data_IF_862793312521
#
_entry.id   IF_862793312521
#
_cell.length_a   1.000
_cell.length_b   1.000
_cell.length_c   1.000
_cell.angle_alpha   90.00
_cell.angle_beta   90.00
_cell.angle_gamma   90.00
#
_symmetry.space_group_name_H-M   'P 1'
#
loop_
_entity.id
_entity.type
_entity.pdbx_description
1 polymer ?
#
# COMPACT_ATOMS: atom_id res chain seq x y z
N UNK A 1 0.10 -4.53 -16.33
CA UNK A 1 0.73 -6.20 -15.94
C UNK A 1 1.51 -6.50 -16.46
N UNK A 2 1.97 -6.33 -17.30
CA UNK A 2 3.68 -6.89 -18.00
C UNK A 2 4.78 -6.73 -17.34
N UNK A 3 4.47 -4.92 -16.94
CA UNK A 3 5.44 -4.28 -16.34
C UNK A 3 5.88 -5.03 -14.94
N UNK A 4 4.74 -5.38 -14.22
CA UNK A 4 5.16 -5.64 -12.66
C UNK A 4 5.76 -7.35 -12.45
N UNK A 5 5.29 -7.94 -13.56
CA UNK A 5 5.85 -9.39 -13.94
C UNK A 5 7.51 -8.82 -14.68
N UNK A 6 7.62 -8.34 -15.32
CA UNK A 6 9.23 -7.96 -15.72
C UNK A 6 9.86 -6.82 -14.43
N UNK A 7 9.49 -6.39 -14.02
CA UNK A 7 10.38 -5.58 -13.05
C UNK A 7 10.17 -6.17 -11.52
N UNK A 8 9.19 -6.49 -11.31
CA UNK A 8 9.27 -6.86 -9.67
C UNK A 8 8.96 -8.59 -9.45
N UNK A 9 8.86 -9.48 -10.61
CA UNK A 9 7.98 -10.86 -10.58
C UNK A 9 6.54 -10.97 -9.75
N UNK A 10 6.26 -9.75 -10.01
CA UNK A 10 4.80 -9.85 -9.72
C UNK A 10 3.55 -10.64 -10.62
N UNK A 11 2.96 -11.83 -9.73
CA UNK A 11 1.94 -12.41 -11.14
C UNK A 11 0.95 -11.18 -11.17
N UNK A 12 -0.01 -11.54 -12.43
CA UNK A 12 -0.78 -10.53 -12.79
C UNK A 12 -1.94 -11.01 -11.67
N UNK A 13 -2.35 -12.09 -11.18
CA UNK A 13 -3.51 -12.11 -10.13
C UNK A 13 -3.27 -11.27 -8.80
N UNK A 14 -1.95 -10.62 -8.30
CA UNK A 14 -1.79 -10.34 -7.40
C UNK A 14 -2.16 -8.35 -7.56
N UNK A 15 -2.24 -8.43 -8.75
CA UNK A 15 -2.27 -7.08 -8.92
C UNK A 15 -3.94 -6.37 -9.94
N UNK A 16 -4.13 -7.32 -10.38
CA UNK A 16 -5.45 -7.63 -11.19
C UNK A 16 -6.98 -6.89 -10.61
N UNK A 17 -6.70 -6.89 -9.66
CA UNK A 17 -8.24 -6.34 -8.65
C UNK A 17 -7.98 -4.71 -9.10
N UNK A 18 -6.64 -4.71 -8.75
CA UNK A 18 -6.32 -2.81 -8.49
C UNK A 18 -6.37 -2.31 -9.58
N UNK A 19 -5.76 -3.11 -11.02
CA UNK A 19 -5.89 -2.70 -12.05
C UNK A 19 -7.18 -2.61 -12.74
N UNK A 20 -7.82 -3.42 -12.69
CA UNK A 20 -9.34 -3.25 -13.15
C UNK A 20 -9.98 -2.04 -12.14
N UNK A 21 -10.20 -1.93 -10.92
CA UNK A 21 -9.92 -0.23 -10.49
C UNK A 21 -9.95 0.88 -10.77
N UNK A 22 -8.36 0.71 -11.60
CA UNK A 22 -7.34 2.06 -11.88
C UNK A 22 -8.09 2.35 -13.11
N UNK A 23 -8.40 1.59 -14.09
CA UNK A 23 -9.26 2.00 -15.35
C UNK A 23 -10.42 3.03 -14.94
N UNK A 24 -11.22 2.30 -13.90
CA UNK A 24 -12.38 3.50 -13.09
C UNK A 24 -11.66 4.77 -12.97
N UNK A 25 -10.58 5.02 -12.78
CA UNK A 25 -10.12 6.12 -12.31
C UNK A 25 -10.03 7.63 -13.73
N UNK A 26 -10.00 6.97 -14.31
CA UNK A 26 -9.97 8.01 -15.93
C UNK A 26 -11.70 7.73 -16.63
N UNK A 27 -11.36 8.70 -18.31
CA UNK A 27 -12.04 8.14 -18.70
C UNK A 27 -12.04 7.59 -19.66
N UNK A 28 -10.72 6.96 -20.05
CA UNK A 28 -10.45 6.43 -21.30
C UNK A 28 -10.50 5.11 -20.92
N UNK A 29 -11.02 4.24 -22.15
CA UNK A 29 -11.46 3.01 -22.27
C UNK A 29 -10.31 1.63 -21.38
N UNK A 30 -9.22 1.92 -22.15
CA UNK A 30 -7.85 0.80 -22.09
C UNK A 30 -7.09 1.63 -21.37
N UNK A 31 -6.19 2.36 -21.03
CA UNK A 31 -5.46 3.39 -20.58
C UNK A 31 -6.03 3.71 -19.25
N UNK A 32 -4.99 4.80 -18.44
CA UNK A 32 -5.09 5.19 -17.53
C UNK A 32 -3.71 6.37 -17.42
N UNK A 33 -4.25 6.95 -16.81
CA UNK A 33 -3.08 8.48 -16.33
C UNK A 33 -2.46 7.77 -14.87
N UNK A 34 -1.20 7.51 -14.52
CA UNK A 34 -0.86 7.41 -13.20
C UNK A 34 -1.69 8.29 -12.33
N UNK A 35 -1.86 9.74 -12.44
CA UNK A 35 -2.24 10.93 -11.51
C UNK A 35 -3.39 10.20 -11.39
N UNK A 36 -4.55 9.74 -12.15
CA UNK A 36 -6.07 9.58 -12.02
C UNK A 36 -5.81 8.67 -10.61
N UNK A 37 -4.72 7.60 -10.73
CA UNK A 37 -5.23 6.66 -9.99
C UNK A 37 -5.17 7.55 -8.08
N UNK A 38 -4.84 8.88 -8.19
CA UNK A 38 -4.94 9.69 -6.70
C UNK A 38 -6.61 9.84 -6.88
N UNK A 39 -7.45 9.17 -7.65
CA UNK A 39 -8.96 9.02 -7.30
C UNK A 39 -9.47 8.72 -5.64
N UNK A 40 -9.77 9.40 -5.08
CA UNK A 40 -10.26 9.10 -3.34
C UNK A 40 -11.31 7.74 -3.28
N UNK A 41 -10.96 7.26 -1.97
CA UNK A 41 -12.35 6.28 -2.56
C UNK A 41 -12.09 5.23 -3.11
N UNK A 42 -11.35 5.12 -4.35
CA UNK A 42 -11.74 4.05 -5.52
C UNK A 42 -10.23 2.70 -4.80
N UNK A 43 -8.90 3.12 -5.40
CA UNK A 43 -7.98 2.38 -4.84
C UNK A 43 -7.33 3.12 -3.87
N UNK A 44 -6.98 4.60 -4.58
CA UNK A 44 -6.70 5.53 -2.85
C UNK A 44 -7.46 5.17 -1.89
N UNK A 45 -6.76 5.45 -1.06
CA UNK A 45 -7.34 5.41 0.39
C UNK A 45 -6.93 6.32 1.69
N UNK A 46 -7.93 6.56 2.61
CA UNK A 46 -6.98 7.26 3.84
C UNK A 46 -5.88 6.26 4.23
N UNK A 47 -5.22 6.58 5.28
CA UNK A 47 -4.33 6.32 6.08
C UNK A 47 -2.82 5.66 6.09
N UNK A 48 -2.86 5.78 4.34
CA UNK A 48 -1.75 5.47 3.26
C UNK A 48 -0.15 5.86 4.63
N UNK A 49 0.52 5.08 3.96
CA UNK A 49 1.93 5.00 4.67
C UNK A 49 3.06 6.29 4.48
N UNK A 50 2.58 6.44 3.32
CA UNK A 50 3.58 7.84 2.71
C UNK A 50 2.84 9.07 2.05
N UNK A 51 1.34 8.99 1.70
CA UNK A 51 0.81 10.02 1.35
C UNK A 51 -0.29 10.86 2.81
N UNK A 52 -0.81 11.83 2.10
CA UNK A 52 -1.78 12.71 2.82
C UNK A 52 -2.72 12.30 2.38
N UNK A 53 -4.10 12.17 3.56
CA UNK A 53 -5.41 11.80 3.48
C UNK A 53 -5.67 13.10 2.64
N UNK A 54 -6.45 12.36 1.55
CA UNK A 54 -7.26 13.25 0.40
C UNK A 54 -8.18 14.47 1.24
N UNK A 55 -8.76 14.60 2.00
CA UNK A 55 -9.45 15.53 3.37
C UNK A 55 -8.35 16.23 3.88
N UNK A 56 -6.77 16.56 3.82
CA UNK A 56 -6.26 16.96 4.68
C UNK A 56 -4.95 17.52 3.80
N UNK A 57 -5.11 17.33 1.92
CA UNK A 57 -4.36 17.83 1.25
C UNK A 57 -3.60 16.85 0.56
N UNK A 58 -2.74 16.81 0.04
CA UNK A 58 -1.76 16.00 -1.29
C UNK A 58 -1.73 14.39 -0.98
N UNK A 59 -2.81 13.69 -1.65
CA UNK A 59 -2.99 12.58 -1.47
C UNK A 59 -2.16 11.73 -2.71
N UNK A 60 -1.03 12.43 -3.41
CA UNK A 60 -0.52 12.15 -4.73
C UNK A 60 0.85 11.69 -4.19
N UNK A 61 1.67 12.99 -3.81
CA UNK A 61 3.00 13.07 -4.07
C UNK A 61 3.09 12.51 -2.35
N UNK A 62 4.98 11.56 -2.36
CA UNK A 62 5.72 11.25 -1.12
C UNK A 62 5.45 12.25 -0.69
N UNK A 63 5.40 11.93 0.82
CA UNK A 63 5.76 12.77 2.54
C UNK A 63 6.22 12.28 3.42
N UNK A 64 7.60 12.62 3.28
CA UNK A 64 9.03 11.80 4.60
C UNK A 64 7.82 12.62 6.20
N UNK A 65 7.31 13.24 6.23
CA UNK A 65 6.79 13.90 7.83
C UNK A 65 5.85 11.91 8.04
N UNK A 66 4.59 11.82 7.26
CA UNK A 66 4.33 10.63 7.35
C UNK A 66 4.63 9.57 7.21
N UNK A 67 6.08 9.41 6.44
CA UNK A 67 6.75 7.98 6.06
C UNK A 67 7.89 7.82 7.49
N UNK A 68 7.97 8.36 7.93
CA UNK A 68 8.57 8.82 8.86
C UNK A 68 8.54 7.80 10.46
N UNK A 69 6.94 7.40 10.36
CA UNK A 69 6.19 6.52 10.91
C UNK A 69 7.37 4.93 11.06
N UNK A 70 6.89 4.91 9.37
CA UNK A 70 7.42 3.72 9.21
C UNK A 70 9.11 3.88 9.38
N UNK A 71 10.03 4.60 8.99
CA UNK A 71 11.24 4.78 9.01
C UNK A 71 11.96 4.40 10.68
N UNK A 72 11.11 4.70 11.80
CA UNK A 72 11.65 5.09 13.21
C UNK A 72 10.59 3.96 13.70
N UNK A 73 10.27 3.15 13.09
CA UNK A 73 9.56 1.89 13.51
C UNK A 73 10.99 0.57 13.82
N UNK A 74 10.78 0.46 15.19
CA UNK A 74 11.90 -0.54 15.33
C UNK A 74 13.58 -0.47 15.19
N UNK A 75 13.84 0.79 15.75
CA UNK A 75 15.07 1.32 15.58
C UNK A 75 16.37 0.65 15.69
N UNK A 76 16.03 -0.51 16.76
CA UNK A 76 17.48 -1.65 16.63
C UNK A 76 17.38 -2.65 15.71
N UNK A 77 16.62 -2.59 14.65
CA UNK A 77 16.57 -3.07 13.23
C UNK A 77 16.81 -3.21 12.24
N UNK A 78 17.94 -3.49 11.24
CA UNK A 78 17.17 -2.97 9.63
C UNK A 78 16.64 -3.83 9.08
N UNK A 79 15.42 -4.55 9.30
CA UNK A 79 14.64 -5.11 8.33
C UNK A 79 13.15 -3.98 8.99
N UNK A 80 12.58 -4.12 8.17
CA UNK A 80 10.94 -4.27 8.19
C UNK A 80 10.59 -5.50 8.20
N UNK A 81 9.09 -6.15 8.78
CA UNK A 81 8.71 -7.20 9.19
C UNK A 81 7.14 -7.10 9.12
N UNK A 82 6.32 -8.24 9.07
CA UNK A 82 5.15 -8.43 8.56
C UNK A 82 4.55 -7.61 10.25
N UNK A 83 5.03 -7.70 11.42
CA UNK A 83 4.53 -7.10 12.95
C UNK A 83 5.07 -5.72 12.67
N UNK A 84 6.56 -5.48 11.86
CA UNK A 84 6.40 -3.91 11.89
C UNK A 84 5.18 -2.95 10.87
N UNK A 85 5.09 -4.06 9.95
CA UNK A 85 3.90 -3.28 8.75
C UNK A 85 2.29 -3.08 9.40
N UNK A 86 2.22 -3.76 10.66
CA UNK A 86 0.98 -4.31 11.56
C UNK A 86 0.72 -2.91 12.12
N UNK A 87 2.05 -2.43 12.95
CA UNK A 87 2.11 -1.59 13.94
C UNK A 87 2.52 -0.03 13.29
N UNK A 88 3.02 -0.14 12.06
CA UNK A 88 2.80 0.92 11.25
C UNK A 88 1.37 1.51 10.79
N UNK A 89 0.79 0.74 10.45
CA UNK A 89 -0.78 0.58 9.73
C UNK A 89 -1.54 1.27 11.16
N UNK A 90 -1.26 0.19 12.10
CA UNK A 90 -2.31 1.15 13.02
C UNK A 90 -1.77 2.31 13.40
N UNK A 91 -0.54 2.84 13.54
CA UNK A 91 -0.09 4.16 13.70
C UNK A 91 -0.56 5.44 12.97
N UNK A 92 -0.64 5.00 11.29
CA UNK A 92 -1.30 5.80 10.28
C UNK A 92 -2.99 5.99 10.03
N UNK A 93 -3.48 5.02 10.92
CA UNK A 93 -5.02 4.89 10.96
C UNK A 93 -5.20 5.89 12.18
N UNK A 94 -4.53 5.59 13.70
CA UNK A 94 -4.99 6.34 14.75
C UNK A 94 -4.25 8.13 14.42
N UNK A 95 -3.75 8.15 13.56
CA UNK A 95 -3.39 9.34 13.31
C UNK A 95 -4.32 10.14 12.32
N UNK A 96 -4.99 9.49 11.19
CA UNK A 96 -5.73 10.03 10.33
C UNK A 96 -7.07 9.94 11.07
N UNK A 97 -7.37 9.35 12.13
CA UNK A 97 -8.68 9.63 12.65
C UNK A 97 -8.73 10.70 13.67
N UNK A 98 -7.49 11.22 14.35
CA UNK A 98 -7.62 11.85 15.13
C UNK A 98 -7.31 13.23 14.39
N UNK A 99 -6.81 13.21 13.16
CA UNK A 99 -6.86 14.53 12.05
C UNK A 99 -7.73 14.91 11.23
N UNK A 100 -8.64 13.60 10.77
CA UNK A 100 -9.18 13.70 9.67
C UNK A 100 -11.01 13.20 9.96
N UNK A 101 -11.75 14.60 10.13
CA UNK A 101 -13.24 13.89 10.41
C UNK A 101 -13.99 13.20 9.43
N UNK A 102 -13.43 13.23 8.17
CA UNK A 102 -14.15 12.42 6.95
C UNK A 102 -12.73 11.02 7.06
N UNK A 103 -12.45 10.61 7.92
CA UNK A 103 -11.66 9.48 7.61
C UNK A 103 -12.44 8.10 6.89
N UNK A 104 -12.12 7.62 6.20
CA UNK A 104 -12.59 6.48 5.23
C UNK A 104 -12.48 5.33 5.80
N UNK A 105 -12.47 4.29 6.51
CA UNK A 105 -11.72 2.83 7.32
C UNK A 105 -12.52 2.01 6.73
N UNK A 106 -13.19 1.62 5.92
CA UNK A 106 -13.98 0.49 5.89
C UNK A 106 -13.35 -1.25 5.80
N UNK A 107 -13.68 -2.41 5.58
CA UNK A 107 -12.81 -3.61 5.40
C UNK A 107 -12.09 -3.51 4.02
N UNK A 108 -12.41 -2.73 3.23
CA UNK A 108 -11.76 -2.68 1.53
C UNK A 108 -11.01 -1.33 2.02
N UNK A 109 -10.97 -0.47 2.60
CA UNK A 109 -9.28 0.46 2.73
C UNK A 109 -8.42 -0.62 3.68
N UNK A 110 -8.78 -1.02 4.70
CA UNK A 110 -7.82 -2.15 5.57
C UNK A 110 -7.48 -3.03 4.65
N UNK A 111 -7.91 -4.29 3.79
CA UNK A 111 -7.18 -4.94 3.15
C UNK A 111 -6.83 -4.66 2.22
N UNK A 112 -6.83 -3.54 1.47
CA UNK A 112 -5.93 -2.67 0.63
C UNK A 112 -4.67 -2.70 1.42
N UNK A 113 -4.64 -1.76 2.09
CA UNK A 113 -3.40 -1.23 3.29
C UNK A 113 -2.55 -2.64 3.96
N UNK A 114 -3.24 -3.49 4.07
CA UNK A 114 -3.09 -5.17 3.98
C UNK A 114 -1.88 -5.63 3.35
N UNK A 115 -2.68 -5.66 2.22
CA UNK A 115 -2.03 -5.95 1.00
C UNK A 115 -0.86 -5.38 -0.04
N UNK A 116 -0.90 -3.73 0.16
CA UNK A 116 0.19 -3.35 -0.08
C UNK A 116 1.37 -3.40 0.05
N UNK A 117 1.15 -3.46 2.06
CA UNK A 117 2.13 -3.70 2.90
C UNK A 117 2.72 -5.04 2.80
N UNK A 118 2.13 -6.40 2.60
CA UNK A 118 2.55 -7.87 2.09
C UNK A 118 3.52 -7.47 0.84
N UNK A 119 2.66 -6.64 -0.22
CA UNK A 119 3.63 -6.31 -1.93
C UNK A 119 4.89 -5.86 -1.21
N UNK A 120 4.85 -4.68 -0.99
CA UNK A 120 6.42 -3.98 -0.67
C UNK A 120 7.20 -5.19 0.16
N UNK A 121 6.56 -5.89 1.64
CA UNK A 121 8.16 -6.86 1.90
C UNK A 121 8.01 -7.65 1.14
N UNK A 122 7.02 -8.47 0.14
CA UNK A 122 7.68 -9.71 -1.01
C UNK A 122 8.46 -8.97 -2.10
N UNK A 123 8.26 -7.85 -2.28
CA UNK A 123 9.38 -6.96 -3.30
C UNK A 123 10.12 -6.71 -3.40
N UNK A 124 10.70 -6.06 -1.68
CA UNK A 124 12.23 -6.10 -1.37
C UNK A 124 12.26 -7.02 -0.28
N UNK A 125 12.28 -7.96 -0.07
CA UNK A 125 12.48 -9.14 0.99
C UNK A 125 12.42 -10.57 0.78
N UNK A 126 12.10 -10.89 1.41
CA UNK A 126 11.86 -12.67 1.28
C UNK A 126 10.32 -12.89 0.99
N UNK A 127 9.46 -13.57 0.09
CA UNK A 127 8.22 -13.75 -0.27
C UNK A 127 7.23 -14.27 0.53
N UNK A 128 8.44 -15.19 1.50
CA UNK A 128 7.37 -16.39 2.27
C UNK A 128 7.37 -15.72 3.81
N UNK A 129 8.53 -15.00 4.30
CA UNK A 129 8.94 -14.47 5.59
C UNK A 129 8.71 -13.05 5.32
N UNK A 130 8.30 -12.32 4.40
CA UNK A 130 8.07 -10.79 4.53
C UNK A 130 9.20 -9.90 5.56
N UNK A 131 10.31 -10.26 5.68
CA UNK A 131 11.38 -9.72 6.11
C UNK A 131 12.07 -9.14 4.87
N UNK A 132 12.20 -7.82 4.95
CA UNK A 132 12.75 -6.74 3.51
C UNK A 132 13.64 -5.87 4.60
N UNK A 133 14.78 -5.65 3.57
CA UNK A 133 15.89 -4.74 4.55
C UNK A 133 15.12 -3.72 4.05
N UNK A 134 15.27 -2.33 5.47
CA UNK A 134 14.28 -1.13 5.26
C UNK A 134 15.52 -0.25 4.21
N UNK A 135 16.69 -0.20 4.35
CA UNK A 135 17.36 -0.06 2.81
C UNK A 135 16.45 -0.27 1.65
N UNK A 136 16.12 -1.43 1.18
CA UNK A 136 15.55 -1.26 0.10
C UNK A 136 14.21 -0.60 -0.30
N UNK A 137 13.53 -0.63 0.77
CA UNK A 137 12.20 -0.14 1.44
C UNK A 137 11.55 1.23 0.92
N UNK A 138 12.87 1.87 2.22
CA UNK A 138 13.20 3.04 2.04
C UNK A 138 13.42 3.87 0.79
N UNK A 139 14.59 3.34 -0.21
CA UNK A 139 14.61 4.23 -1.42
C UNK A 139 14.12 3.88 -2.24
N UNK A 140 13.10 2.71 -2.38
CA UNK A 140 11.99 2.81 -3.02
C UNK A 140 11.02 3.85 -3.14
N UNK A 141 10.51 3.73 -1.42
CA UNK A 141 9.57 5.12 -1.30
C UNK A 141 9.79 6.38 -1.45
N UNK A 142 10.85 6.54 -1.62
CA UNK A 142 11.55 8.58 -1.93
C UNK A 142 11.87 8.31 -2.47
N UNK A 143 12.64 7.34 -3.50
CA UNK A 143 12.94 7.74 -4.93
C UNK A 143 12.40 7.07 -6.18
N UNK A 144 11.27 6.27 -5.70
CA UNK A 144 10.44 5.48 -6.85
C UNK A 144 11.25 5.03 -7.45
N UNK A 145 12.39 4.56 -7.21
CA UNK A 145 13.59 3.75 -7.84
C UNK A 145 13.74 2.29 -7.38
N UNK A 146 14.19 1.34 -7.83
CA UNK A 146 14.70 -0.16 -7.89
C UNK A 146 15.76 0.35 -7.36
N UNK A 147 16.34 -0.43 -5.94
CA UNK A 147 17.43 -0.25 -5.10
C UNK A 147 18.49 -1.11 -5.66
N UNK A 148 18.58 -1.26 -6.77
CA UNK A 148 19.33 -2.22 -7.99
C UNK A 148 21.17 -2.36 -7.37
N UNK A 149 22.01 -0.97 -7.40
CA UNK A 149 23.15 -0.32 -6.85
C UNK A 149 22.88 -0.88 -5.53
N UNK A 150 22.30 -0.73 -4.31
CA UNK A 150 21.96 -1.01 -3.47
C UNK A 150 21.73 -2.52 -2.99
N UNK A 151 22.39 -3.44 -3.98
CA UNK A 151 21.87 -4.95 -3.97
C UNK A 151 20.41 -5.65 -3.89
N UNK A 152 19.33 -4.69 -3.80
CA UNK A 152 18.15 -5.34 -4.27
C UNK A 152 17.82 -6.08 -5.59
N UNK A 153 17.46 -7.10 -6.01
CA UNK A 153 17.27 -8.03 -6.70
C UNK A 153 15.79 -8.82 -7.40
N UNK A 154 15.63 -9.12 -8.28
CA UNK A 154 14.20 -9.34 -8.47
C UNK A 154 13.84 -10.64 -7.78
N UNK A 155 12.17 -10.66 -7.07
CA UNK A 155 12.09 -11.80 -6.12
C UNK A 155 11.92 -13.08 -7.72
N UNK A 156 13.13 -14.76 -6.83
CA UNK A 156 13.02 -15.60 -8.00
C UNK A 156 11.88 -16.25 -8.31
N UNK A 157 11.01 -16.29 -6.89
CA UNK A 157 9.64 -16.54 -6.73
C UNK A 157 8.43 -15.68 -6.93
N UNK A 158 7.71 -16.09 -7.75
CA UNK A 158 6.60 -15.57 -8.14
C UNK A 158 5.64 -15.04 -7.09
N UNK A 159 5.72 -13.85 -7.03
CA UNK A 159 4.68 -13.00 -5.65
C UNK A 159 3.21 -13.33 -6.32
N UNK A 160 2.53 -14.11 -6.46
CA UNK A 160 0.87 -14.20 -6.15
C UNK A 160 0.24 -13.66 -4.62
N UNK A 161 -0.93 -14.01 -4.90
CA UNK A 161 -1.88 -13.84 -3.71
C UNK A 161 -1.64 -15.32 -2.43
N UNK A 162 -1.43 -16.31 -2.88
CA UNK A 162 -1.29 -17.25 -2.50
C UNK A 162 0.00 -17.23 -1.63
N UNK A 163 1.04 -17.10 -2.48
CA UNK A 163 2.68 -16.56 -1.58
C UNK A 163 2.37 -15.36 -0.54
N UNK A 164 1.62 -14.56 -0.88
CA UNK A 164 1.50 -13.61 0.30
C UNK A 164 0.64 -13.87 1.54
N UNK A 165 -0.64 -14.76 1.13
CA UNK A 165 -1.49 -14.58 2.19
C UNK A 165 -0.88 -14.70 3.78
N UNK A 166 -0.39 -15.93 4.27
CA UNK A 166 0.43 -15.81 5.58
C UNK A 166 0.84 -14.69 5.71
N UNK A 167 1.39 -13.85 5.02
CA UNK A 167 2.19 -12.48 5.68
C UNK A 167 1.15 -11.61 6.07
N UNK A 168 -0.66 -11.63 4.48
CA UNK A 168 -1.59 -10.23 4.76
C UNK A 168 -2.23 -10.92 6.03
N UNK A 169 -2.47 -12.36 6.07
CA UNK A 169 -3.10 -12.66 7.30
C UNK A 169 -2.74 -12.61 8.69
N UNK A 170 -1.28 -12.45 8.75
CA UNK A 170 -0.64 -12.20 10.04
C UNK A 170 -0.31 -10.45 10.00
N UNK A 171 -0.50 -9.53 9.13
CA UNK A 171 -0.57 -8.45 9.22
C UNK A 171 -1.68 -7.92 9.63
N UNK A 172 -3.57 -8.50 9.05
CA UNK A 172 -4.44 -8.47 9.80
C UNK A 172 -4.50 -8.60 11.05
N UNK A 173 -4.03 -9.81 11.63
CA UNK A 173 -4.14 -10.17 13.03
C UNK A 173 -3.77 -9.53 14.15
N UNK A 174 -2.48 -9.06 13.93
CA UNK A 174 -1.69 -7.93 14.75
C UNK A 174 -2.10 -6.51 14.52
N UNK A 175 -2.81 -6.14 13.38
CA UNK A 175 -2.88 -4.34 13.39
C UNK A 175 -3.65 -3.89 14.16
N UNK A 176 -4.65 -4.64 15.41
CA UNK A 176 -5.36 -4.00 16.30
C UNK A 176 -6.61 -3.04 15.22
N UNK A 177 -6.82 -3.85 14.10
CA UNK A 177 -8.03 -2.70 13.60
C UNK A 177 -9.48 -2.76 13.76
N UNK A 178 -10.17 -2.05 13.86
CA UNK A 178 -11.20 -1.79 14.21
C UNK A 178 -12.38 -0.66 12.87
N UNK A 179 -13.11 -1.34 12.67
CA UNK A 179 -13.92 -0.29 11.50
C UNK A 179 -14.84 0.48 11.54
N UNK A 180 -14.95 1.86 11.14
CA UNK A 180 -15.78 2.91 11.47
C UNK A 180 -17.20 2.30 11.72
N UNK A 181 -17.71 2.93 12.23
CA UNK A 181 -19.16 2.66 11.94
C UNK A 181 -20.55 3.40 11.08
N UNK A 182 -19.73 3.52 9.50
CA UNK A 182 -19.96 4.45 8.90
C UNK A 182 -20.27 3.88 7.55
N UNK A 183 -21.52 4.21 7.14
CA UNK A 183 -21.29 3.61 5.39
C UNK A 183 -20.95 4.14 4.60
N UNK A 184 -19.38 4.08 4.54
CA UNK A 184 -18.95 5.17 3.32
C UNK A 184 -19.25 4.73 1.90
N UNK A 185 -19.53 6.02 0.96
CA UNK A 185 -20.14 5.48 -0.49
C UNK A 185 -19.19 4.90 -1.33
N UNK A 186 -19.84 4.14 -2.29
CA UNK A 186 -18.51 3.16 -3.50
C UNK A 186 -18.49 4.54 -4.37
N UNK A 187 -16.99 4.73 -4.72
CA UNK A 187 -16.45 5.38 -5.84
C UNK A 187 -16.01 4.08 -7.15
N UNK A 188 -16.95 4.68 -7.96
CA UNK A 188 -16.70 3.79 -9.36
C UNK A 188 -16.32 4.51 -10.52
N UNK A 189 -16.11 5.83 -10.39
CA UNK A 189 -15.26 6.25 -11.02
C UNK A 189 -15.22 8.44 -10.99
N UNK A 190 -14.56 9.16 -11.71
CA UNK A 190 -14.60 10.37 -11.81
C UNK A 190 -16.55 10.81 -11.80
N UNK A 191 -16.04 11.68 -10.76
CA UNK A 191 -17.98 12.15 -10.41
C UNK A 191 -19.14 11.30 -9.91
N UNK A 192 -18.59 9.69 -9.91
CA UNK A 192 -19.41 8.45 -10.34
C UNK A 192 -19.69 8.24 -8.54
N UNK A 193 -20.79 8.17 -7.92
CA UNK A 193 -20.84 8.01 -6.60
C UNK A 193 -22.02 6.93 -6.11
N UNK A 194 -21.88 5.78 -5.84
CA UNK A 194 -23.41 5.21 -5.32
C UNK A 194 -23.23 4.40 -3.84
#
# INVERSE_FOLDING_TARGET
MDGAVAGFNVGNTSILQAAKFGLLSGLAFDTVDLDALALHNLVEHDASISRQDWALGDNLHFNETLFSVMVNINPDSDFYTPETAAQVQKMRLDDSIARNPSVTNTDKEFQLRSRESSLYLSIFGNTSTGVAPKKFVNIFFREERLPIEEGWKRSEILITPDTMNDMEDFIVANSNWTQSQACEPLVIGPDSVI
#
